data_IF_953252983156
#
_entry.id   IF_953252983156
#
_cell.length_a   1.000
_cell.length_b   1.000
_cell.length_c   1.000
_cell.angle_alpha   90.00
_cell.angle_beta   90.00
_cell.angle_gamma   90.00
#
_symmetry.space_group_name_H-M   'P 1'
#
loop_
_entity.id
_entity.type
_entity.pdbx_description
1 polymer ?
#
# COMPACT_ATOMS: atom_id res chain seq x y z
N UNK A 1 12.74 14.10 0.40
CA UNK A 1 11.60 14.13 -0.65
C UNK A 1 10.56 13.63 -0.48
N UNK A 2 9.38 14.30 -0.95
CA UNK A 2 7.96 14.10 -1.36
C UNK A 2 7.68 12.91 -2.71
N UNK A 3 7.05 11.76 -1.91
CA UNK A 3 6.74 10.41 -3.17
C UNK A 3 6.26 11.18 -4.39
N UNK A 4 5.46 12.27 -4.70
CA UNK A 4 4.84 12.73 -5.88
C UNK A 4 6.23 13.54 -6.39
N UNK A 5 6.93 14.00 -6.06
CA UNK A 5 8.57 14.23 -6.93
C UNK A 5 8.74 13.07 -8.00
N UNK A 6 9.20 11.57 -6.54
CA UNK A 6 9.22 10.15 -7.60
C UNK A 6 8.15 10.03 -8.74
N UNK A 7 6.99 9.96 -8.39
CA UNK A 7 5.95 9.64 -9.05
C UNK A 7 5.64 10.69 -10.34
N UNK A 8 5.71 11.70 -10.55
CA UNK A 8 6.11 12.68 -11.54
C UNK A 8 7.25 12.87 -12.55
N UNK A 9 7.98 12.17 -11.92
CA UNK A 9 9.73 11.97 -12.61
C UNK A 9 9.54 11.88 -13.97
N UNK A 10 8.65 11.08 -14.58
CA UNK A 10 8.69 10.83 -15.73
C UNK A 10 9.37 9.39 -16.20
N UNK A 11 9.72 8.94 -14.75
CA UNK A 11 10.47 7.73 -14.29
C UNK A 11 9.58 6.15 -14.04
N UNK A 12 10.33 5.20 -14.41
CA UNK A 12 9.21 4.08 -13.84
C UNK A 12 9.44 3.98 -12.43
N UNK A 13 9.24 3.57 -11.30
CA UNK A 13 9.29 3.41 -10.12
C UNK A 13 8.57 2.03 -9.55
N UNK A 14 10.02 1.43 -8.71
CA UNK A 14 9.45 0.43 -7.84
C UNK A 14 9.75 0.35 -6.30
N UNK A 15 8.45 0.51 -5.64
CA UNK A 15 8.32 0.69 -4.32
C UNK A 15 8.14 -0.85 -3.39
N UNK A 16 8.23 -0.73 -1.93
CA UNK A 16 8.02 -2.21 -1.57
C UNK A 16 7.12 -1.65 -0.13
N UNK A 17 6.18 -2.58 0.25
CA UNK A 17 5.64 -2.07 1.57
C UNK A 17 6.23 -3.11 2.93
N UNK A 18 6.78 -2.93 3.55
CA UNK A 18 6.77 -3.94 5.11
C UNK A 18 5.89 -3.12 6.25
N UNK A 19 6.17 -4.31 6.68
CA UNK A 19 4.92 -4.14 8.15
C UNK A 19 5.66 -4.10 9.33
N UNK A 20 5.58 -3.65 10.57
CA UNK A 20 6.08 -3.55 11.88
C UNK A 20 5.57 -4.86 12.44
N UNK A 21 6.30 -5.31 13.35
CA UNK A 21 6.33 -6.64 14.45
C UNK A 21 4.61 -6.02 14.74
N UNK A 22 4.41 -7.57 14.96
CA UNK A 22 3.15 -7.34 16.44
C UNK A 22 3.79 -7.94 18.02
N UNK A 23 4.44 -8.37 17.75
CA UNK A 23 5.13 -8.51 19.34
C UNK A 23 6.76 -7.69 18.95
N UNK A 24 7.52 -7.33 20.50
CA UNK A 24 8.64 -7.59 20.84
C UNK A 24 9.37 -8.42 20.12
N UNK A 25 9.39 -9.26 20.23
CA UNK A 25 10.45 -10.85 20.42
C UNK A 25 10.17 -10.70 18.46
N UNK A 26 9.25 -10.31 17.70
CA UNK A 26 9.47 -10.29 16.29
C UNK A 26 10.02 -9.13 15.46
N UNK A 27 10.60 -8.29 16.57
CA UNK A 27 11.26 -7.07 16.18
C UNK A 27 12.46 -6.80 15.54
N UNK A 28 13.52 -8.05 15.41
CA UNK A 28 14.58 -7.62 15.28
C UNK A 28 14.51 -9.16 13.51
N UNK A 29 13.89 -9.85 13.49
CA UNK A 29 13.37 -10.52 12.45
C UNK A 29 12.91 -9.50 11.36
N UNK A 30 11.87 -8.87 11.87
CA UNK A 30 11.31 -7.95 10.90
C UNK A 30 12.29 -6.96 10.91
N UNK A 31 13.11 -6.70 11.67
CA UNK A 31 14.30 -5.44 10.96
C UNK A 31 15.04 -5.87 10.40
N UNK A 32 15.68 -6.92 10.70
CA UNK A 32 16.48 -6.94 9.63
C UNK A 32 15.91 -7.35 7.62
N UNK A 33 14.48 -8.00 8.22
CA UNK A 33 13.96 -7.85 6.54
C UNK A 33 13.61 -6.41 5.83
N UNK A 34 13.91 -5.56 7.04
CA UNK A 34 13.47 -3.99 6.54
C UNK A 34 14.44 -3.67 5.65
N UNK A 35 15.86 -4.00 6.32
CA UNK A 35 17.16 -3.74 5.79
C UNK A 35 17.44 -4.37 5.01
N UNK A 36 17.24 -5.71 4.60
CA UNK A 36 17.53 -6.41 3.40
C UNK A 36 16.77 -5.79 2.13
N UNK A 37 15.52 -5.38 1.96
CA UNK A 37 14.86 -4.58 1.39
C UNK A 37 15.33 -3.11 1.11
N UNK A 38 15.67 -2.42 2.09
CA UNK A 38 16.29 -1.27 1.66
C UNK A 38 17.20 -0.88 1.21
N UNK A 39 18.60 -2.33 1.56
CA UNK A 39 19.56 -1.69 0.56
C UNK A 39 19.58 -2.77 -0.93
N UNK A 40 17.99 -2.60 -1.35
CA UNK A 40 17.37 -2.46 -2.68
C UNK A 40 17.92 -1.73 -3.00
N UNK A 41 17.50 -0.46 -2.86
CA UNK A 41 17.42 1.23 -3.16
C UNK A 41 15.86 1.36 -3.97
N UNK A 42 14.90 0.57 -3.55
CA UNK A 42 13.60 1.28 -3.83
C UNK A 42 13.46 2.76 -4.46
N UNK A 43 12.26 3.02 -4.99
CA UNK A 43 12.37 4.31 -5.16
C UNK A 43 11.04 5.23 -3.96
N UNK A 44 10.78 4.11 -3.01
CA UNK A 44 10.45 4.47 -1.78
C UNK A 44 9.82 3.07 -1.03
N UNK A 45 9.76 3.57 0.85
CA UNK A 45 9.25 2.04 1.42
C UNK A 45 8.06 2.73 2.21
N UNK A 46 7.25 1.59 2.02
CA UNK A 46 5.79 2.11 3.04
C UNK A 46 5.78 1.07 4.04
N UNK A 47 5.69 1.69 5.23
CA UNK A 47 5.62 0.84 6.24
C UNK A 47 4.16 1.01 6.84
N UNK A 48 3.09 0.00 7.17
CA UNK A 48 2.00 -0.21 7.59
C UNK A 48 2.06 0.36 8.05
N UNK A 49 0.81 0.18 9.29
CA UNK A 49 -0.02 0.52 10.58
C UNK A 49 -0.39 -0.14 11.04
N UNK A 50 -0.07 -0.61 12.55
CA UNK A 50 -0.93 -2.21 12.61
C UNK A 50 -2.43 -1.83 12.89
N UNK A 51 -3.16 -2.61 13.01
CA UNK A 51 -4.60 -2.58 13.61
C UNK A 51 -4.53 -1.96 15.33
N UNK A 52 -5.46 -1.37 15.38
CA UNK A 52 -5.58 -0.79 17.18
C UNK A 52 -4.65 0.14 17.53
N UNK A 53 -3.66 0.65 16.76
CA UNK A 53 -2.56 1.31 17.11
C UNK A 53 -1.34 1.10 18.06
N UNK A 54 -1.65 -0.12 18.36
CA UNK A 54 -0.76 -0.92 19.37
C UNK A 54 0.74 -0.98 18.73
N UNK A 55 1.10 -0.75 17.64
CA UNK A 55 2.53 -1.00 16.57
C UNK A 55 3.17 -0.01 16.32
N UNK A 56 2.38 1.38 16.51
CA UNK A 56 2.51 2.59 15.64
C UNK A 56 4.14 3.35 15.90
N UNK A 57 4.44 2.83 16.94
CA UNK A 57 6.24 3.38 17.75
C UNK A 57 6.19 2.55 16.68
N UNK A 58 6.91 1.47 16.31
CA UNK A 58 7.34 0.57 15.91
C UNK A 58 7.34 1.17 14.40
N UNK A 59 6.03 1.72 13.69
CA UNK A 59 5.77 2.50 12.15
C UNK A 59 6.78 3.28 11.76
N UNK A 60 6.91 4.44 12.78
CA UNK A 60 7.74 5.55 13.36
C UNK A 60 9.28 5.50 13.18
N UNK A 61 9.88 4.28 13.86
CA UNK A 61 11.01 3.70 14.39
C UNK A 61 11.47 3.66 12.63
N UNK A 62 11.07 2.52 12.33
CA UNK A 62 11.45 1.44 11.02
C UNK A 62 11.58 2.82 9.76
N UNK A 63 10.22 3.38 9.84
CA UNK A 63 10.44 4.66 8.74
C UNK A 63 11.65 5.83 9.06
N UNK A 64 11.92 5.77 10.08
CA UNK A 64 13.12 6.73 10.73
C UNK A 64 14.82 5.99 10.29
N UNK A 65 14.78 4.71 10.69
CA UNK A 65 16.39 4.07 10.56
C UNK A 65 16.02 3.81 8.35
N UNK A 66 14.79 3.89 8.20
CA UNK A 66 14.96 3.65 6.34
C UNK A 66 15.84 4.79 5.72
N UNK A 67 15.09 6.16 6.53
CA UNK A 67 15.68 6.94 6.11
C UNK A 67 17.45 7.49 6.33
N UNK A 68 17.22 7.16 7.46
CA UNK A 68 18.77 7.69 7.73
C UNK A 68 19.84 6.90 7.41
N UNK A 69 19.46 5.51 7.51
CA UNK A 69 20.37 4.46 6.96
C UNK A 69 20.68 3.82 5.70
N UNK A 70 19.88 4.07 4.84
CA UNK A 70 19.40 3.92 3.55
C UNK A 70 19.32 5.04 2.71
N UNK A 71 18.78 6.14 2.93
CA UNK A 71 18.54 7.23 2.19
C UNK A 71 17.29 7.09 1.26
N UNK A 72 16.51 5.85 1.57
CA UNK A 72 15.42 5.30 0.81
C UNK A 72 14.13 6.39 1.73
N UNK A 73 13.41 7.33 0.59
CA UNK A 73 12.28 7.90 1.07
C UNK A 73 10.68 6.96 1.66
N UNK A 74 10.48 7.12 2.65
CA UNK A 74 9.48 6.28 3.53
C UNK A 74 8.44 6.91 3.03
N UNK A 75 7.43 6.44 3.19
CA UNK A 75 5.33 6.57 3.28
C UNK A 75 4.61 5.78 4.62
N UNK A 76 4.35 6.42 5.72
CA UNK A 76 4.34 5.94 6.79
C UNK A 76 2.31 5.76 6.62
N UNK A 77 2.19 4.59 7.12
CA UNK A 77 0.66 4.68 7.24
C UNK A 77 0.12 5.25 8.29
N UNK A 78 -1.23 6.00 8.32
CA UNK A 78 -1.80 6.44 9.72
C UNK A 78 -2.98 5.77 9.02
N UNK A 79 -3.67 5.68 10.13
CA UNK A 79 -5.24 4.93 10.58
C UNK A 79 -6.00 6.15 11.44
N UNK A 80 -7.09 6.18 11.20
CA UNK A 80 -7.88 6.65 12.29
C UNK A 80 -8.76 5.74 13.12
N UNK A 81 -9.12 4.50 12.56
CA UNK A 81 -10.29 3.76 13.26
C UNK A 81 -9.93 3.59 15.17
N UNK A 82 -10.75 3.84 15.60
CA UNK A 82 -10.25 3.60 17.17
C UNK A 82 -9.72 4.43 17.73
N UNK A 83 -8.90 5.81 16.66
CA UNK A 83 -8.24 7.09 17.61
C UNK A 83 -9.21 7.92 17.70
N UNK A 84 -8.86 8.67 18.83
CA UNK A 84 -9.44 9.89 19.00
C UNK A 84 -8.39 10.97 18.26
N UNK A 85 -9.43 12.27 18.24
CA UNK A 85 -8.64 13.22 17.49
C UNK A 85 -7.02 13.80 17.66
N UNK A 86 -6.75 13.84 19.58
CA UNK A 86 -5.83 14.20 19.85
C UNK A 86 -4.67 13.00 19.48
N UNK A 87 -5.20 11.53 19.51
CA UNK A 87 -3.93 10.50 19.15
C UNK A 87 -3.79 10.35 17.79
N UNK A 88 -4.63 10.99 16.87
CA UNK A 88 -3.92 11.41 15.62
C UNK A 88 -3.42 12.61 15.11
N UNK A 89 -3.75 13.76 16.07
CA UNK A 89 -2.97 14.99 16.69
C UNK A 89 -1.21 14.71 16.56
N UNK A 90 -1.32 13.64 17.75
CA UNK A 90 0.34 13.21 18.32
C UNK A 90 0.88 12.92 17.24
N UNK A 91 0.43 11.61 16.58
CA UNK A 91 1.06 10.83 15.47
C UNK A 91 1.39 11.95 14.14
N UNK A 92 0.69 12.95 14.25
CA UNK A 92 1.12 13.86 12.94
C UNK A 92 2.22 14.80 13.51
N UNK A 93 2.26 14.97 14.81
CA UNK A 93 3.42 16.34 15.36
C UNK A 93 4.36 14.88 15.29
N UNK A 94 4.94 14.08 16.26
CA UNK A 94 5.69 13.04 15.49
C UNK A 94 6.26 12.63 14.67
N UNK A 95 5.28 12.49 13.49
CA UNK A 95 6.24 12.55 12.36
C UNK A 95 6.51 13.32 11.38
N UNK A 96 6.04 14.68 11.91
CA UNK A 96 6.79 15.78 10.91
C UNK A 96 8.12 16.40 12.05
N UNK A 97 8.21 15.64 13.17
CA UNK A 97 9.47 15.84 13.94
C UNK A 97 10.46 15.14 13.31
N UNK A 98 10.01 14.12 13.54
CA UNK A 98 11.00 12.70 12.89
C UNK A 98 11.33 13.05 11.52
N UNK A 99 10.78 14.04 10.71
CA UNK A 99 10.94 14.51 9.29
C UNK A 99 10.52 13.88 8.43
N UNK A 100 9.66 12.81 9.05
CA UNK A 100 8.86 12.07 7.90
C UNK A 100 7.74 13.17 7.32
N UNK A 101 8.11 12.79 5.52
CA UNK A 101 7.08 13.87 4.88
C UNK A 101 6.14 13.32 4.04
N UNK A 102 5.72 11.81 4.03
CA UNK A 102 4.89 11.05 3.17
C UNK A 102 4.21 9.98 4.40
N UNK A 103 2.66 10.62 4.04
CA UNK A 103 1.87 9.75 5.04
C UNK A 103 0.53 9.49 4.29
N UNK A 104 0.37 7.91 4.29
CA UNK A 104 -0.48 6.94 3.74
C UNK A 104 -1.92 6.94 4.49
N UNK A 105 -2.96 7.88 4.34
CA UNK A 105 -3.98 8.31 5.31
C UNK A 105 -4.71 6.73 4.70
N UNK A 106 -5.63 6.26 5.79
CA UNK A 106 -6.07 5.05 5.78
C UNK A 106 -7.05 5.23 7.19
N UNK A 107 -8.28 4.79 6.62
CA UNK A 107 -9.54 4.56 7.94
C UNK A 107 -8.83 3.35 8.66
N UNK A 108 -8.30 2.23 8.04
CA UNK A 108 -8.12 1.19 9.31
C UNK A 108 -9.02 -0.06 8.92
N UNK A 109 -8.79 -0.94 9.05
CA UNK A 109 -9.66 -2.37 9.40
C UNK A 109 -10.57 -2.43 10.56
N UNK A 110 -11.40 -2.86 10.43
CA UNK A 110 -12.57 -2.97 11.47
C UNK A 110 -12.38 -4.50 11.71
N UNK A 111 -12.07 -4.79 13.19
CA UNK A 111 -12.11 -6.23 13.49
C UNK A 111 -13.53 -6.91 13.46
N UNK A 112 -13.40 -7.82 12.87
CA UNK A 112 -14.47 -8.73 12.91
C UNK A 112 -15.42 -9.02 13.78
N UNK A 113 -14.70 -8.56 15.23
CA UNK A 113 -16.03 -9.16 16.39
C UNK A 113 -16.53 -7.96 16.91
N UNK A 114 -15.64 -6.78 16.20
CA UNK A 114 -17.12 -5.21 16.34
C UNK A 114 -17.62 -5.28 15.29
N UNK A 115 -18.90 -5.17 16.01
CA UNK A 115 -20.19 -4.80 15.24
C UNK A 115 -20.05 -3.73 14.06
N UNK A 116 -19.87 -3.55 12.93
CA UNK A 116 -19.59 -2.38 12.06
C UNK A 116 -20.77 -1.38 12.12
N UNK A 117 -21.55 -1.24 12.63
CA UNK A 117 -22.25 -0.12 13.25
C UNK A 117 -21.96 0.91 14.24
N UNK A 118 -20.84 0.46 15.34
CA UNK A 118 -20.74 1.22 16.51
C UNK A 118 -19.65 2.21 16.54
N UNK A 119 -19.80 3.19 15.34
CA UNK A 119 -18.68 4.03 15.02
C UNK A 119 -19.04 5.30 16.14
N UNK A 120 -19.97 5.09 16.99
CA UNK A 120 -20.47 6.11 17.70
C UNK A 120 -19.16 6.83 18.40
N UNK A 121 -18.04 6.43 18.92
CA UNK A 121 -17.42 6.82 19.62
C UNK A 121 -15.74 7.13 18.72
N UNK A 122 -16.42 7.89 17.36
CA UNK A 122 -14.97 7.98 16.40
C UNK A 122 -15.12 9.65 16.00
N UNK A 123 -14.21 10.00 16.25
CA UNK A 123 -13.59 10.89 15.65
C UNK A 123 -14.02 11.45 13.98
N UNK A 124 -12.81 10.32 13.46
CA UNK A 124 -12.81 10.20 12.16
C UNK A 124 -13.29 8.94 12.06
N UNK A 125 -14.52 8.96 10.79
CA UNK A 125 -14.98 7.72 10.29
C UNK A 125 -14.49 7.51 8.73
N UNK A 126 -13.80 7.86 8.32
CA UNK A 126 -13.49 7.79 7.01
C UNK A 126 -11.81 8.08 6.85
N UNK A 127 -11.50 7.69 5.95
CA UNK A 127 -9.70 8.30 5.70
C UNK A 127 -9.91 9.85 5.03
N UNK A 128 -11.01 10.02 4.14
CA UNK A 128 -11.39 11.69 4.00
C UNK A 128 -11.13 12.27 5.03
N UNK A 129 -11.52 12.39 6.59
CA UNK A 129 -11.32 13.12 7.72
C UNK A 129 -9.94 13.17 8.02
N UNK A 130 -9.66 12.20 8.42
CA UNK A 130 -7.83 11.98 8.30
C UNK A 130 -7.16 12.80 7.54
N UNK A 131 -7.39 13.24 6.28
CA UNK A 131 -6.83 13.74 5.61
C UNK A 131 -6.73 15.35 5.91
N UNK A 132 -8.42 15.35 5.92
CA UNK A 132 -9.01 16.87 6.39
C UNK A 132 -7.57 17.37 7.42
N UNK A 133 -7.54 16.48 9.01
CA UNK A 133 -7.12 16.66 9.46
C UNK A 133 -5.50 16.53 9.94
N UNK A 134 -4.61 15.93 8.87
CA UNK A 134 -3.46 16.47 8.47
C UNK A 134 -3.09 17.59 7.66
N UNK A 135 -4.09 18.01 6.52
CA UNK A 135 -4.05 18.98 5.85
C UNK A 135 -4.37 20.33 7.03
N UNK A 136 -4.98 20.20 7.95
CA UNK A 136 -5.32 21.43 9.34
C UNK A 136 -3.73 21.45 10.14
N UNK A 137 -3.67 20.62 10.29
CA UNK A 137 -2.20 20.37 10.44
C UNK A 137 -1.29 21.51 10.60
N UNK A 138 -1.20 21.96 9.07
CA UNK A 138 -0.35 23.29 8.82
C UNK A 138 1.01 22.62 8.06
N UNK A 139 1.70 21.27 8.47
CA UNK A 139 2.86 20.54 8.13
C UNK A 139 2.71 20.15 7.27
N UNK A 140 4.30 20.35 6.29
CA UNK A 140 4.44 20.25 4.69
C UNK A 140 4.27 18.64 4.26
N UNK A 141 3.42 17.86 4.48
CA UNK A 141 2.91 16.62 4.41
C UNK A 141 2.76 16.18 3.00
N UNK A 142 3.05 15.03 2.08
CA UNK A 142 2.83 14.20 0.65
C UNK A 142 1.57 13.53 1.20
N UNK A 143 0.62 13.54 1.08
CA UNK A 143 -0.69 12.94 1.39
C UNK A 143 -1.30 11.47 0.43
N UNK A 144 -0.52 10.54 0.75
CA UNK A 144 -1.25 9.20 -0.25
C UNK A 144 -2.45 8.93 0.67
N UNK A 145 -3.56 8.26 -0.49
CA UNK A 145 -4.68 7.48 -0.45
C UNK A 145 -4.86 6.20 -1.63
N UNK A 146 -5.50 5.07 0.04
CA UNK A 146 -5.95 4.00 -1.28
C UNK A 146 -7.29 4.10 -2.04
N UNK A 147 -7.21 3.45 -3.16
CA UNK A 147 -8.03 3.09 -3.95
C UNK A 147 -8.38 1.91 -4.35
N UNK A 148 -9.22 1.19 -5.00
CA UNK A 148 -10.03 -0.19 -5.05
C UNK A 148 -10.59 -0.01 -6.80
N UNK A 149 -9.32 -0.54 -7.52
CA UNK A 149 -9.50 -1.09 -8.87
C UNK A 149 -10.73 -2.00 -9.25
N UNK A 150 -11.58 -2.84 -8.36
CA UNK A 150 -12.75 -3.66 -8.45
C UNK A 150 -13.86 -2.64 -7.67
N UNK A 151 -13.90 -2.13 -6.20
CA UNK A 151 -14.65 -1.92 -6.00
C UNK A 151 -14.15 -2.19 -4.18
N UNK A 152 -14.90 -0.86 -3.51
CA UNK A 152 -14.31 -1.21 -1.90
C UNK A 152 -15.34 -1.70 -1.39
N UNK A 153 -15.07 -2.68 -0.50
CA UNK A 153 -16.29 -3.61 -0.02
C UNK A 153 -17.34 -3.12 0.50
N UNK A 154 -17.39 -1.87 1.11
CA UNK A 154 -18.39 -1.14 1.67
C UNK A 154 -19.07 -0.53 0.64
N UNK A 155 -18.72 0.01 -0.50
CA UNK A 155 -20.00 0.69 -1.26
C UNK A 155 -20.43 0.19 -2.10
N UNK A 156 -21.83 0.93 -2.72
CA UNK A 156 -23.14 -0.11 -2.88
C UNK A 156 -22.30 -0.60 -4.89
N UNK A 157 -21.58 0.39 -5.20
CA UNK A 157 -21.24 0.51 -6.83
C UNK A 157 -20.22 1.09 -6.76
N UNK A 158 -19.67 0.77 -8.37
CA UNK A 158 -18.23 1.76 -8.61
C UNK A 158 -18.70 2.91 -8.42
N UNK A 159 -19.98 3.73 -8.93
CA UNK A 159 -19.95 5.46 -9.31
C UNK A 159 -19.61 5.97 -7.81
N UNK A 160 -20.35 5.07 -6.70
CA UNK A 160 -20.47 5.74 -5.30
C UNK A 160 -18.83 5.85 -5.23
N UNK A 161 -18.29 4.32 -5.06
CA UNK A 161 -16.83 4.40 -4.47
C UNK A 161 -15.94 5.60 -5.41
N UNK A 162 -15.99 5.87 -7.03
CA UNK A 162 -15.46 6.78 -7.77
C UNK A 162 -15.47 8.16 -6.62
N UNK A 163 -17.17 8.73 -6.13
CA UNK A 163 -17.58 9.80 -5.75
C UNK A 163 -16.67 10.01 -4.54
N UNK A 164 -16.46 8.77 -3.22
CA UNK A 164 -15.80 9.15 -2.15
C UNK A 164 -13.77 9.05 -2.60
N UNK A 165 -13.94 8.83 -3.61
CA UNK A 165 -12.48 8.66 -4.17
C UNK A 165 -12.01 10.32 -4.47
N UNK A 166 -13.24 10.84 -4.81
CA UNK A 166 -12.89 12.05 -5.45
C UNK A 166 -12.93 12.81 -4.44
N UNK A 167 -13.45 13.02 -3.17
CA UNK A 167 -13.51 13.78 -2.29
C UNK A 167 -12.49 13.61 -1.35
N UNK A 168 -11.73 12.36 -1.43
CA UNK A 168 -10.57 12.27 -0.55
C UNK A 168 -9.51 12.57 -1.37
N UNK A 169 -9.34 13.19 -3.36
CA UNK A 169 -8.35 14.01 -3.90
C UNK A 169 -8.62 15.25 -3.55
N UNK A 170 -10.10 15.67 -3.74
CA UNK A 170 -10.44 16.73 -2.96
C UNK A 170 -10.21 17.73 -1.66
N UNK A 171 -9.80 16.76 -0.57
CA UNK A 171 -9.77 17.01 1.00
C UNK A 171 -8.07 17.11 0.91
N UNK A 172 -7.09 16.63 -0.42
CA UNK A 172 -5.95 17.05 -0.60
C UNK A 172 -5.00 15.53 -0.48
N UNK A 173 -5.68 14.60 -1.05
CA UNK A 173 -4.72 13.69 -1.48
C UNK A 173 -4.23 13.92 -2.87
N UNK A 174 -2.81 13.61 -3.07
CA UNK A 174 -1.81 14.18 -3.69
C UNK A 174 -1.73 12.93 -4.27
N UNK A 175 -1.70 11.72 -4.42
CA UNK A 175 -1.88 10.53 -4.72
C UNK A 175 -2.66 9.37 -4.52
N UNK A 176 -2.76 8.27 -5.28
CA UNK A 176 -3.48 7.05 -4.52
C UNK A 176 -2.63 5.91 -4.96
N UNK A 177 -2.65 4.85 -4.10
CA UNK A 177 -2.45 3.27 -4.03
C UNK A 177 -3.27 2.05 -3.89
N UNK A 178 -3.29 1.25 -5.34
CA UNK A 178 -4.38 1.02 -5.03
C UNK A 178 -4.41 -0.53 -4.27
N UNK A 179 -5.30 -0.86 -3.64
CA UNK A 179 -5.77 -2.31 -3.36
C UNK A 179 -5.18 -3.24 -4.53
N UNK A 180 -4.37 -4.59 -3.62
CA UNK A 180 -4.36 -5.63 -4.63
C UNK A 180 -5.22 -5.69 -5.59
N UNK A 181 -4.63 -6.60 -6.82
CA UNK A 181 -5.79 -7.09 -8.04
C UNK A 181 -5.11 -8.12 -8.59
N UNK A 182 -5.61 -9.25 -9.52
CA UNK A 182 -4.31 -10.07 -10.09
C UNK A 182 -4.94 -9.99 -11.69
N UNK A 183 -5.84 -9.09 -12.63
CA UNK A 183 -6.29 -8.97 -13.59
C UNK A 183 -5.76 -7.37 -14.19
N UNK A 184 -4.78 -7.22 -14.72
CA UNK A 184 -4.84 -5.59 -15.32
C UNK A 184 -6.10 -4.83 -16.12
N UNK A 185 -6.43 -5.89 -16.80
CA UNK A 185 -7.68 -4.86 -17.01
C UNK A 185 -8.71 -4.43 -16.50
N UNK A 186 -8.57 -5.12 -15.30
CA UNK A 186 -9.77 -4.39 -13.79
C UNK A 186 -8.90 -2.91 -14.20
N UNK A 187 -7.79 -2.83 -13.78
CA UNK A 187 -6.66 -1.51 -13.40
C UNK A 187 -7.14 -0.88 -14.43
N UNK A 188 -7.20 -1.29 -15.79
CA UNK A 188 -7.03 0.17 -17.02
C UNK A 188 -8.65 0.28 -17.11
N UNK A 189 -9.41 -0.26 -16.76
CA UNK A 189 -10.76 0.11 -16.52
C UNK A 189 -11.17 1.12 -15.73
N UNK A 190 -10.51 0.61 -14.34
CA UNK A 190 -11.00 2.07 -13.34
C UNK A 190 -10.19 3.08 -13.60
N UNK A 191 -8.81 3.20 -13.89
CA UNK A 191 -7.73 4.45 -14.48
C UNK A 191 -9.09 4.95 -15.70
N UNK A 192 -9.36 4.52 -16.93
CA UNK A 192 -10.47 5.48 -17.21
C UNK A 192 -11.58 6.09 -16.58
N UNK A 193 -12.20 5.23 -15.65
CA UNK A 193 -13.49 5.90 -15.09
C UNK A 193 -13.19 7.18 -14.23
N UNK A 194 -11.71 6.78 -12.94
CA UNK A 194 -11.37 7.95 -12.63
C UNK A 194 -11.50 9.08 -13.60
N UNK A 195 -10.40 8.65 -14.48
CA UNK A 195 -10.06 10.05 -15.44
C UNK A 195 -11.28 10.91 -15.80
N UNK A 196 -12.73 10.05 -16.35
CA UNK A 196 -13.70 10.70 -16.46
C UNK A 196 -14.47 11.48 -15.61
N UNK A 197 -13.97 11.37 -14.17
CA UNK A 197 -14.81 11.50 -12.79
C UNK A 197 -13.71 13.12 -12.43
N UNK A 198 -12.63 13.44 -13.17
CA UNK A 198 -12.17 14.47 -13.15
C UNK A 198 -10.76 14.23 -11.96
N UNK A 199 -10.36 12.72 -11.62
CA UNK A 199 -9.18 12.20 -10.84
C UNK A 199 -8.31 12.14 -11.45
N UNK A 200 -7.32 13.32 -11.53
CA UNK A 200 -5.61 12.92 -12.09
C UNK A 200 -4.69 13.22 -11.50
N UNK A 201 -4.67 13.09 -10.09
CA UNK A 201 -3.27 12.44 -9.26
C UNK A 201 -3.41 11.22 -9.69
N UNK A 202 -1.64 11.00 -9.67
CA UNK A 202 -0.84 9.58 -9.93
C UNK A 202 -1.74 8.71 -8.88
N UNK A 203 -1.33 7.45 -9.76
CA UNK A 203 -1.87 6.26 -8.93
C UNK A 203 -0.88 5.18 -8.92
N UNK A 204 -0.16 5.01 -8.25
CA UNK A 204 0.70 3.29 -7.98
C UNK A 204 0.10 2.12 -7.86
N UNK A 205 0.22 1.24 -8.78
CA UNK A 205 -0.78 -0.11 -8.50
C UNK A 205 -0.01 -1.32 -7.86
N UNK A 206 -1.02 -1.12 -6.72
CA UNK A 206 -0.43 -2.40 -5.61
C UNK A 206 -0.62 -4.06 -5.90
N UNK A 207 0.45 -4.56 -5.87
CA UNK A 207 0.88 -5.64 -6.33
C UNK A 207 1.17 -6.66 -5.68
N UNK A 208 0.37 -8.01 -5.15
CA UNK A 208 0.77 -8.90 -3.91
C UNK A 208 1.12 -10.02 -4.94
N UNK A 209 2.27 -10.35 -4.59
CA UNK A 209 3.23 -11.99 -5.14
C UNK A 209 2.56 -12.99 -3.92
N UNK A 210 1.84 -13.56 -4.54
CA UNK A 210 1.60 -14.87 -4.06
C UNK A 210 2.33 -16.42 -4.03
N UNK A 211 3.02 -16.28 -2.57
CA UNK A 211 4.25 -17.04 -2.93
C UNK A 211 3.85 -18.50 -2.17
N UNK A 212 2.25 -18.69 -1.72
CA UNK A 212 1.98 -19.77 -1.02
C UNK A 212 0.42 -20.05 -1.44
N UNK A 213 -0.45 -21.16 -1.90
CA UNK A 213 -1.69 -21.08 -1.99
C UNK A 213 -2.71 -20.72 -0.83
N UNK A 214 -1.81 -20.37 0.99
CA UNK A 214 -2.93 -20.25 1.85
C UNK A 214 -3.13 -19.06 1.62
N UNK A 215 -2.25 -18.00 1.30
CA UNK A 215 -2.48 -16.46 0.58
C UNK A 215 -3.52 -16.92 0.23
N UNK A 216 -4.32 -17.37 -0.91
CA UNK A 216 -5.26 -16.87 -1.37
C UNK A 216 -6.50 -16.68 -1.12
N UNK A 217 -7.16 -17.63 -0.64
CA UNK A 217 -8.32 -17.73 0.42
C UNK A 217 -7.94 -15.86 0.80
N UNK A 218 -6.90 -15.61 1.98
CA UNK A 218 -6.86 -14.13 2.44
C UNK A 218 -6.80 -13.09 1.73
N UNK A 219 -6.07 -12.99 0.67
CA UNK A 219 -5.91 -12.07 -0.18
C UNK A 219 -7.35 -12.01 -1.05
N UNK A 220 -8.51 -12.53 -0.80
CA UNK A 220 -9.60 -12.79 -1.60
C UNK A 220 -10.28 -11.96 -0.23
N UNK A 221 -10.38 -12.55 0.58
CA UNK A 221 -11.13 -12.07 1.95
C UNK A 221 -11.08 -10.73 2.18
N UNK A 222 -9.44 -10.17 2.32
CA UNK A 222 -9.35 -8.65 2.25
C UNK A 222 -9.35 -8.42 1.41
N UNK A 223 -9.33 -8.25 0.32
CA UNK A 223 -9.40 -7.50 -0.38
C UNK A 223 -10.67 -7.79 -1.83
N UNK A 224 -11.64 -8.45 -1.48
CA UNK A 224 -12.64 -8.92 -2.13
C UNK A 224 -12.62 -8.90 -3.67
N UNK A 225 -10.94 -9.25 -3.91
CA UNK A 225 -10.21 -9.31 -5.63
C UNK A 225 -10.50 -10.28 -6.25
N UNK A 226 -11.03 -10.35 -7.31
CA UNK A 226 -11.36 -10.94 -8.40
C UNK A 226 -10.28 -12.11 -8.96
N UNK A 227 -10.26 -13.46 -8.97
CA UNK A 227 -8.83 -14.25 -8.87
C UNK A 227 -9.70 -15.00 -10.08
N UNK A 228 -8.20 -14.22 -11.55
CA UNK A 228 -8.39 -14.61 -12.96
C UNK A 228 -7.99 -16.16 -13.09
N UNK A 229 -8.58 -16.76 -13.99
CA UNK A 229 -8.41 -18.93 -14.31
C UNK A 229 -6.93 -18.79 -14.35
N UNK A 230 -6.42 -17.77 -14.98
CA UNK A 230 -4.80 -17.91 -15.27
C UNK A 230 -3.96 -17.88 -13.80
N UNK A 231 -4.37 -17.37 -12.78
CA UNK A 231 -4.04 -17.68 -12.11
C UNK A 231 -4.12 -18.34 -10.83
N UNK A 232 -5.41 -18.67 -10.94
CA UNK A 232 -6.04 -19.76 -10.68
C UNK A 232 -5.51 -21.65 -10.81
N UNK A 233 -5.18 -21.60 -12.24
CA UNK A 233 -4.48 -22.70 -12.83
C UNK A 233 -3.27 -22.78 -12.33
N UNK A 234 -2.14 -21.98 -11.84
CA UNK A 234 -1.28 -21.74 -11.26
C UNK A 234 -0.91 -22.39 -9.89
N UNK A 235 -2.21 -21.75 -9.11
CA UNK A 235 -2.46 -22.51 -8.01
C UNK A 235 -2.94 -24.02 -7.55
N UNK A 236 -3.43 -24.11 -8.50
CA UNK A 236 -4.09 -25.65 -8.47
C UNK A 236 -3.03 -26.58 -9.07
N UNK A 237 -2.18 -26.52 -10.06
CA UNK A 237 -0.82 -27.10 -10.35
C UNK A 237 0.07 -27.03 -9.44
N UNK A 238 0.76 -26.40 -9.03
CA UNK A 238 1.93 -25.69 -7.83
C UNK A 238 1.51 -25.82 -6.52
N UNK A 239 0.20 -24.80 -6.07
CA UNK A 239 -0.16 -25.05 -4.58
C UNK A 239 0.06 -26.02 -3.71
N UNK A 240 0.69 -27.50 -3.76
CA UNK A 240 0.91 -28.06 -3.19
C UNK A 240 2.72 -28.25 -2.82
N UNK A 241 3.20 -27.79 -4.44
CA UNK A 241 4.90 -26.89 -3.76
C UNK A 241 4.86 -25.95 -3.30
N UNK A 242 5.96 -25.80 -1.84
CA UNK A 242 5.95 -24.20 -2.14
C UNK A 242 7.25 -23.76 -2.41
N UNK A 243 7.82 -24.59 -2.93
CA UNK A 243 9.39 -24.00 -3.84
C UNK A 243 8.42 -23.30 -5.55
N UNK A 244 8.00 -24.37 -5.60
CA UNK A 244 7.16 -23.99 -7.05
C UNK A 244 5.97 -22.80 -7.26
N UNK A 245 5.09 -23.06 -6.00
CA UNK A 245 4.31 -22.33 -5.98
C UNK A 245 4.94 -20.64 -5.59
N UNK A 246 6.11 -20.63 -5.21
CA UNK A 246 6.68 -19.35 -4.81
C UNK A 246 7.03 -18.66 -6.23
N UNK A 247 8.18 -19.92 -6.89
CA UNK A 247 8.39 -19.60 -8.06
C UNK A 247 7.46 -18.99 -9.05
N UNK A 248 6.22 -19.47 -9.29
CA UNK A 248 5.13 -19.34 -9.61
C UNK A 248 4.28 -17.87 -9.89
N UNK A 249 4.37 -17.42 -8.27
CA UNK A 249 3.61 -16.67 -7.88
C UNK A 249 4.43 -15.27 -7.92
N UNK A 250 5.96 -15.57 -8.17
CA UNK A 250 6.87 -14.20 -8.45
C UNK A 250 6.83 -14.11 -9.84
N UNK A 251 6.48 -14.72 -10.84
CA UNK A 251 6.83 -14.91 -11.73
C UNK A 251 5.73 -14.40 -12.63
N UNK A 252 4.16 -14.53 -11.85
CA UNK A 252 3.04 -13.63 -12.29
C UNK A 252 3.00 -12.35 -11.88
N UNK A 253 4.09 -12.33 -10.65
CA UNK A 253 3.75 -10.35 -10.51
C UNK A 253 4.70 -9.89 -11.54
N UNK A 254 5.83 -10.59 -11.80
CA UNK A 254 6.40 -9.76 -12.59
C UNK A 254 5.79 -9.26 -13.57
N UNK A 255 5.08 -10.53 -14.01
CA UNK A 255 4.63 -10.77 -15.88
C UNK A 255 3.68 -9.68 -15.70
N UNK A 256 2.78 -8.97 -14.32
CA UNK A 256 1.55 -8.10 -13.93
C UNK A 256 2.30 -6.47 -14.23
N UNK A 257 3.58 -6.65 -13.74
CA UNK A 257 4.46 -5.39 -13.94
C UNK A 257 4.96 -5.20 -15.04
N UNK A 258 5.09 -6.04 -15.58
CA UNK A 258 5.98 -5.73 -17.14
C UNK A 258 4.76 -5.48 -18.33
N UNK A 259 3.57 -5.92 -17.92
CA UNK A 259 2.38 -5.50 -18.69
C UNK A 259 1.87 -4.07 -18.11
N UNK A 260 1.98 -3.29 -17.02
CA UNK A 260 1.25 -2.24 -16.19
C UNK A 260 2.56 -1.34 -17.12
N UNK A 261 3.86 -1.59 -16.56
CA UNK A 261 4.94 -0.61 -17.74
C UNK A 261 4.77 -0.39 -19.05
N UNK A 262 4.57 -1.23 -19.95
CA UNK A 262 4.20 -1.39 -21.00
C UNK A 262 3.31 -0.74 -21.68
N UNK A 263 2.02 -0.34 -20.76
CA UNK A 263 0.50 -0.10 -20.63
C UNK A 263 0.65 1.61 -20.40
N UNK A 264 1.66 1.83 -19.93
CA UNK A 264 1.94 3.56 -19.01
C UNK A 264 1.58 3.88 -17.64
N UNK A 265 1.29 2.75 -17.28
CA UNK A 265 1.26 2.45 -15.41
C UNK A 265 2.43 2.85 -14.93
N UNK A 266 3.23 3.82 -15.26
CA UNK A 266 4.81 3.84 -14.41
C UNK A 266 4.82 3.63 -13.23
N UNK A 267 4.48 3.33 -11.96
CA UNK A 267 3.95 3.60 -10.77
C UNK A 267 3.83 2.24 -10.11
N UNK A 268 4.71 0.89 -9.50
CA UNK A 268 4.03 0.38 -8.79
C UNK A 268 5.01 0.03 -7.58
N UNK A 269 3.94 -0.59 -6.67
CA UNK A 269 4.40 -1.12 -5.35
C UNK A 269 3.66 -2.71 -4.87
N UNK A 270 4.95 -2.88 -4.45
CA UNK A 270 4.97 -4.42 -4.03
C UNK A 270 4.75 -4.40 -2.87
N UNK A 271 4.11 -5.59 -2.23
CA UNK A 271 3.34 -6.01 -0.49
C UNK A 271 4.17 -7.27 -0.73
N UNK A 272 5.28 -7.05 0.26
CA UNK A 272 6.64 -7.85 0.07
C UNK A 272 6.35 -8.95 0.84
N UNK A 273 5.62 -8.58 1.91
CA UNK A 273 5.12 -9.37 3.09
C UNK A 273 6.56 -9.89 3.89
N UNK A 274 7.44 -8.28 4.24
CA UNK A 274 8.74 -8.57 4.80
C UNK A 274 9.26 -9.55 4.56
N UNK A 275 9.36 -10.22 3.27
CA UNK A 275 10.38 -11.00 1.97
C UNK A 275 11.30 -10.29 1.41
N UNK A 276 12.36 -10.18 2.00
CA UNK A 276 13.50 -9.71 0.91
C UNK A 276 13.85 -10.45 -0.64
N UNK A 277 13.92 -12.21 -0.19
CA UNK A 277 14.24 -12.95 -1.28
C UNK A 277 12.88 -12.36 -2.50
N UNK A 278 11.45 -12.45 -1.42
CA UNK A 278 10.85 -12.12 -2.65
C UNK A 278 10.78 -10.66 -3.88
N UNK A 279 10.99 -9.66 -2.97
CA UNK A 279 11.25 -8.32 -3.17
C UNK A 279 12.89 -8.30 -4.34
N UNK A 280 13.97 -8.74 -3.84
CA UNK A 280 14.59 -8.47 -4.49
C UNK A 280 14.92 -9.92 -5.63
N UNK A 281 14.02 -10.62 -5.76
CA UNK A 281 13.59 -11.24 -7.17
C UNK A 281 13.06 -10.82 -8.44
N UNK A 282 12.02 -9.99 -7.61
CA UNK A 282 11.30 -8.90 -8.56
C UNK A 282 12.16 -8.18 -8.79
N UNK A 283 12.94 -7.13 -7.82
CA UNK A 283 13.65 -6.22 -9.03
C UNK A 283 14.70 -6.60 -9.85
N UNK A 284 15.14 -7.84 -9.22
CA UNK A 284 16.60 -8.35 -10.36
C UNK A 284 15.74 -9.09 -11.89
N UNK A 285 14.42 -9.14 -11.60
CA UNK A 285 13.49 -9.71 -12.99
C UNK A 285 13.36 -8.57 -14.00
N UNK A 286 13.10 -7.08 -13.12
CA UNK A 286 12.95 -6.23 -13.94
C UNK A 286 14.63 -4.85 -14.02
N UNK A 287 15.49 -5.40 -13.56
CA UNK A 287 16.41 -4.80 -13.61
C UNK A 287 16.88 -3.81 -15.10
N UNK A 288 17.22 -4.78 -16.05
CA UNK A 288 16.92 -3.89 -17.41
C UNK A 288 15.98 -2.19 -17.49
N UNK A 289 14.77 -3.07 -17.49
CA UNK A 289 13.52 -1.98 -17.11
C UNK A 289 13.57 -1.22 -16.68
N UNK A 290 13.98 -1.38 -15.15
CA UNK A 290 14.23 -0.17 -14.86
C UNK A 290 15.65 0.87 -14.63
N UNK A 291 16.52 0.22 -15.33
CA UNK A 291 17.89 0.65 -15.69
C UNK A 291 18.86 0.41 -14.29
N UNK A 292 18.48 -0.34 -13.63
CA UNK A 292 19.10 -0.80 -12.57
C UNK A 292 19.91 -1.99 -12.12
#
# INVERSE_FOLDING_TARGET
MKITEILNNGKMSLSFEVFPPKTDTAFESVQQATREIAKLKPSYMSITYGAGGGTSKYTLDIAEDIMKDYGVPTLAHLTCVFSSKATVQDRIFEMNKRGIKNVLALRGDIPTEMEADDRSGWDHRYAVDLIREIKESGFDFCIGGACYPEIHPESSNQKEDIKHLKEKVDAGCEFLTTQMFFDNNLLYNFLYKIREAGITVPIVAGIMPITNAKQVDRAIKLSGSFMPQRFKSLVDKFGSDPLAMKQAGIAYATDQIIDLYANGVENVHVYSMNKPDVAQKIQSNLSDILGK
#
